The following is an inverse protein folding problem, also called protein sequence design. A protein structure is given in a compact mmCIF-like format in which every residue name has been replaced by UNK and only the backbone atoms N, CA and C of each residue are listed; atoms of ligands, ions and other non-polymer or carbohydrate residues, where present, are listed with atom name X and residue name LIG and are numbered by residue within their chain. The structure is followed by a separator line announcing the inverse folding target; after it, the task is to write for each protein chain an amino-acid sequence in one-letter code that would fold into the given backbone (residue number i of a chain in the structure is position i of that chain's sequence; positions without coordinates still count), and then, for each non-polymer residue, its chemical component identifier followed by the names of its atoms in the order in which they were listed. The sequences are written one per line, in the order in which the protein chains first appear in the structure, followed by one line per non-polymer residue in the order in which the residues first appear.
data_IF_466135287543
#
_entry.id   IF_466135287543
#
_cell.length_a   1.000
_cell.length_b   1.000
_cell.length_c   1.000
_cell.angle_alpha   90.00
_cell.angle_beta   90.00
_cell.angle_gamma   90.00
#
_symmetry.space_group_name_H-M   'P 1'
#
loop_
_entity.id
_entity.type
_entity.pdbx_description
1 polymer ?
#
# COMPACT_ATOMS: atom_id res chain seq x y z
N UNK A 1 10.82 -5.88 -53.41
CA UNK A 1 11.40 -6.61 -54.64
C UNK A 1 13.11 -7.00 -54.76
N UNK A 2 14.01 -7.59 -54.34
CA UNK A 2 15.29 -7.91 -54.14
C UNK A 2 15.96 -7.26 -55.58
N UNK A 3 17.25 -7.38 -54.63
CA UNK A 3 18.83 -8.78 -55.40
C UNK A 3 19.59 -8.84 -53.70
N UNK A 4 19.76 -10.17 -53.53
CA UNK A 4 20.96 -10.95 -54.53
C UNK A 4 22.34 -10.26 -54.22
N UNK A 5 23.38 -10.90 -53.23
CA UNK A 5 24.14 -11.92 -53.45
C UNK A 5 25.50 -11.74 -54.35
N UNK A 6 26.87 -12.16 -53.52
CA UNK A 6 27.85 -12.80 -53.58
C UNK A 6 29.13 -12.56 -53.53
N UNK A 7 30.35 -13.28 -53.37
CA UNK A 7 30.80 -14.74 -52.98
C UNK A 7 32.09 -14.43 -52.39
N UNK A 8 32.26 -15.83 -51.62
CA UNK A 8 33.84 -15.48 -50.51
C UNK A 8 34.55 -15.90 -51.96
N UNK A 9 36.26 -16.05 -51.56
CA UNK A 9 36.70 -17.39 -50.80
C UNK A 9 37.83 -17.25 -49.69
N UNK A 10 38.34 -18.92 -49.25
CA UNK A 10 39.21 -19.07 -48.42
C UNK A 10 40.51 -19.26 -49.46
N UNK A 11 41.37 -19.50 -49.18
CA UNK A 11 41.68 -20.55 -48.57
C UNK A 11 43.32 -20.87 -47.34
N UNK A 12 43.42 -21.91 -46.99
CA UNK A 12 44.22 -23.17 -46.40
C UNK A 12 45.27 -22.68 -45.22
N UNK A 13 45.82 -23.36 -44.36
CA UNK A 13 46.90 -24.10 -44.36
C UNK A 13 47.61 -24.48 -42.82
N UNK A 14 47.27 -25.48 -42.18
CA UNK A 14 47.90 -26.29 -41.33
C UNK A 14 48.92 -26.72 -41.52
N UNK A 15 50.11 -27.24 -40.71
CA UNK A 15 50.16 -27.81 -39.62
C UNK A 15 51.66 -27.46 -38.59
N UNK A 16 51.39 -28.24 -37.73
CA UNK A 16 52.68 -28.68 -36.56
C UNK A 16 53.95 -27.24 -35.60
N UNK A 17 53.87 -27.85 -34.35
CA UNK A 17 54.30 -28.89 -33.29
C UNK A 17 54.67 -28.43 -32.38
N UNK A 18 54.64 -28.79 -31.13
CA UNK A 18 55.05 -29.28 -29.81
C UNK A 18 55.94 -28.16 -29.48
N UNK A 19 56.19 -27.33 -28.05
CA UNK A 19 57.21 -27.34 -27.01
C UNK A 19 56.89 -26.83 -25.65
N UNK A 20 56.33 -27.65 -24.52
CA UNK A 20 57.43 -27.52 -23.34
C UNK A 20 57.62 -25.78 -22.72
N UNK A 21 57.75 -25.50 -21.67
CA UNK A 21 57.78 -26.22 -20.45
C UNK A 21 57.28 -24.75 -19.19
N UNK A 22 57.41 -25.03 -17.95
CA UNK A 22 57.73 -24.60 -17.17
C UNK A 22 57.15 -23.13 -15.93
N UNK A 23 56.81 -23.29 -14.86
CA UNK A 23 56.56 -22.83 -13.95
C UNK A 23 55.47 -21.31 -13.90
N UNK A 24 55.18 -21.32 -12.75
CA UNK A 24 54.62 -19.78 -12.82
C UNK A 24 54.90 -18.87 -11.47
N UNK A 25 53.89 -17.68 -12.31
CA UNK A 25 54.19 -16.39 -11.34
C UNK A 25 52.86 -15.34 -11.45
N UNK A 26 52.18 -14.80 -11.02
CA UNK A 26 52.15 -13.25 -10.33
C UNK A 26 50.77 -12.92 -11.64
N UNK A 27 49.52 -12.74 -10.84
CA UNK A 27 48.61 -11.56 -10.45
C UNK A 27 48.21 -10.80 -12.01
N UNK A 28 46.92 -10.74 -12.69
CA UNK A 28 46.36 -9.75 -11.90
C UNK A 28 44.88 -9.70 -11.34
N UNK A 29 44.48 -9.67 -10.12
CA UNK A 29 43.34 -9.65 -9.56
C UNK A 29 42.47 -8.48 -10.07
N UNK A 30 41.73 -7.81 -10.85
CA UNK A 30 41.30 -7.12 -10.97
C UNK A 30 40.02 -6.47 -10.28
N UNK A 31 40.24 -5.61 -9.35
CA UNK A 31 39.33 -4.99 -8.27
C UNK A 31 38.20 -4.14 -9.28
N UNK A 32 36.83 -5.30 -9.85
CA UNK A 32 35.97 -4.54 -9.82
C UNK A 32 35.35 -4.39 -8.96
N UNK A 33 35.20 -3.19 -7.83
CA UNK A 33 34.33 -2.91 -6.68
C UNK A 33 32.96 -2.56 -7.20
N UNK A 34 32.12 -2.75 -7.35
CA UNK A 34 30.81 -2.52 -7.55
C UNK A 34 30.34 -2.02 -6.43
N UNK A 35 30.68 -0.81 -6.08
CA UNK A 35 30.10 -0.06 -5.02
C UNK A 35 28.66 -0.54 -4.96
N UNK A 36 27.89 -1.26 -4.48
CA UNK A 36 26.19 -1.43 -4.14
C UNK A 36 26.52 0.03 -2.88
N UNK A 37 25.43 0.82 -3.69
CA UNK A 37 24.79 1.90 -2.30
C UNK A 37 23.74 1.05 -1.94
N UNK A 38 23.44 1.10 -0.63
CA UNK A 38 22.46 0.53 0.07
C UNK A 38 21.29 2.43 0.06
N UNK A 39 21.00 2.39 -0.63
CA UNK A 39 19.58 3.04 -0.54
C UNK A 39 18.67 2.21 -0.18
N UNK A 40 18.78 1.28 1.09
CA UNK A 40 17.40 0.49 1.31
C UNK A 40 16.42 1.06 1.58
N UNK A 41 15.36 1.11 0.32
CA UNK A 41 14.32 0.91 0.68
C UNK A 41 13.64 -0.48 1.31
N UNK A 42 14.05 -0.09 2.35
CA UNK A 42 14.03 -1.64 3.41
C UNK A 42 13.03 -2.35 3.41
N UNK A 43 13.19 -3.83 2.93
CA UNK A 43 12.93 -4.80 2.11
C UNK A 43 11.68 -4.88 3.35
N UNK A 44 10.20 -5.32 3.04
CA UNK A 44 9.46 -6.28 3.52
C UNK A 44 9.68 -7.36 4.68
N UNK A 45 9.42 -7.59 6.10
CA UNK A 45 9.55 -8.52 6.76
C UNK A 45 9.36 -9.79 6.31
N UNK A 46 9.51 -11.15 6.05
CA UNK A 46 8.29 -12.25 5.08
C UNK A 46 7.33 -12.36 5.32
N UNK A 47 7.16 -12.33 7.08
CA UNK A 47 5.83 -11.76 7.44
C UNK A 47 4.74 -10.63 6.92
N UNK A 48 5.09 -9.60 7.26
CA UNK A 48 4.56 -8.66 6.51
C UNK A 48 4.17 -8.40 4.94
N UNK A 49 5.44 -8.71 4.15
CA UNK A 49 5.41 -9.21 2.72
C UNK A 49 4.20 -10.15 2.50
N UNK A 50 4.02 -11.50 3.00
CA UNK A 50 3.18 -12.59 3.08
C UNK A 50 1.71 -11.72 3.27
N UNK A 51 1.79 -10.97 4.18
CA UNK A 51 0.57 -10.02 4.41
C UNK A 51 -0.48 -8.88 3.40
N UNK A 52 1.16 -8.54 2.77
CA UNK A 52 1.18 -7.74 1.82
C UNK A 52 0.44 -8.39 0.58
N UNK A 53 0.91 -9.49 0.09
CA UNK A 53 0.29 -10.28 -1.28
C UNK A 53 -0.81 -10.44 -1.01
N UNK A 54 -1.53 -11.47 0.22
CA UNK A 54 -2.44 -11.86 0.67
C UNK A 54 -4.20 -10.82 0.56
N UNK A 55 -3.60 -9.75 0.80
CA UNK A 55 -4.46 -8.71 1.00
C UNK A 55 -4.60 -7.62 -0.30
N UNK A 56 -3.38 -8.11 -0.93
CA UNK A 56 -3.26 -7.16 -2.07
C UNK A 56 -3.05 -5.89 -1.77
N UNK A 57 -2.41 -5.30 -1.18
CA UNK A 57 -1.84 -3.70 -0.17
C UNK A 57 -0.71 -3.71 -1.30
N UNK A 58 -0.23 -2.55 -1.20
CA UNK A 58 1.27 -1.51 -1.30
C UNK A 58 2.29 -1.70 -0.43
N UNK A 59 2.87 -1.98 -0.81
CA UNK A 59 4.32 -1.49 0.55
C UNK A 59 4.33 -0.68 1.21
N UNK A 60 3.88 0.46 0.95
CA UNK A 60 3.87 1.57 1.66
C UNK A 60 2.98 1.44 2.37
N UNK A 61 1.43 1.39 2.32
CA UNK A 61 0.60 0.71 3.22
C UNK A 61 0.88 -0.21 4.24
N UNK A 62 1.45 -1.17 4.34
CA UNK A 62 1.94 -2.44 4.87
C UNK A 62 3.02 -1.78 6.06
N UNK A 63 4.18 -1.08 5.92
CA UNK A 63 5.08 -0.35 5.94
C UNK A 63 3.93 0.70 7.56
N UNK A 64 3.45 1.50 6.78
CA UNK A 64 2.16 2.28 7.76
C UNK A 64 1.61 1.67 8.89
N UNK A 65 0.89 0.45 8.38
CA UNK A 65 0.26 -0.59 9.25
C UNK A 65 1.41 -1.04 10.18
N UNK A 66 2.23 -1.34 9.93
CA UNK A 66 3.84 -2.04 11.00
C UNK A 66 4.14 -0.91 11.77
N UNK A 67 3.88 1.20 11.40
CA UNK A 67 4.64 1.29 12.61
C UNK A 67 3.77 1.66 13.36
N UNK A 68 2.30 1.44 13.50
CA UNK A 68 1.55 1.21 15.01
C UNK A 68 2.43 0.96 16.23
N UNK A 69 2.24 2.19 16.84
CA UNK A 69 2.46 1.36 18.57
C UNK A 69 2.02 -0.02 18.89
N UNK A 70 2.11 -0.74 19.78
CA UNK A 70 1.16 -2.04 20.00
C UNK A 70 0.33 -1.30 21.10
N UNK A 71 -0.52 -2.15 20.81
CA UNK A 71 -1.95 -2.09 21.54
C UNK A 71 -3.11 -0.25 20.74
N UNK A 72 -2.37 0.31 19.53
CA UNK A 72 -3.30 1.16 19.18
C UNK A 72 -4.57 1.34 19.58
N UNK A 73 -5.12 2.82 19.57
CA UNK A 73 -6.71 3.31 20.14
C UNK A 73 -6.95 3.02 19.02
N UNK A 74 -8.36 2.42 18.66
CA UNK A 74 -9.42 2.41 17.40
C UNK A 74 -9.35 3.73 16.87
N UNK A 75 -9.61 4.65 17.00
CA UNK A 75 -9.12 5.90 16.11
C UNK A 75 -7.71 6.25 15.25
N UNK A 76 -6.70 5.38 15.76
CA UNK A 76 -5.59 5.41 15.16
C UNK A 76 -5.43 4.84 14.44
N UNK A 77 -6.08 3.09 14.55
CA UNK A 77 -5.74 2.22 13.63
C UNK A 77 -6.90 2.73 12.76
N UNK A 78 -7.98 2.90 12.84
CA UNK A 78 -8.97 4.48 11.64
C UNK A 78 -8.31 4.98 10.74
N UNK A 79 -7.68 5.91 11.60
CA UNK A 79 -6.95 6.83 11.00
C UNK A 79 -6.10 6.21 10.00
N UNK A 80 -5.02 5.51 10.55
CA UNK A 80 -3.62 5.07 9.87
C UNK A 80 -4.41 3.91 8.68
N UNK A 81 -5.51 3.16 8.59
CA UNK A 81 -6.07 2.64 7.67
C UNK A 81 -6.65 3.40 6.80
N UNK A 82 -7.30 4.46 7.07
CA UNK A 82 -7.87 5.52 5.97
C UNK A 82 -6.94 5.95 5.54
N UNK A 83 -5.72 6.46 5.88
CA UNK A 83 -4.58 6.84 4.83
C UNK A 83 -3.25 6.11 4.55
N UNK A 84 -4.47 4.69 3.90
CA UNK A 84 -3.61 3.65 3.25
C UNK A 84 -3.59 4.35 1.43
N UNK A 85 -2.44 4.14 0.68
CA UNK A 85 -1.87 4.36 -1.05
C UNK A 85 -3.31 4.18 -1.40
N UNK A 86 -3.91 3.21 -1.54
CA UNK A 86 -5.31 2.61 -2.18
C UNK A 86 -6.33 3.55 -2.34
N UNK A 87 -6.50 4.33 -1.45
CA UNK A 87 -7.36 5.56 -0.97
C UNK A 87 -6.81 6.73 -1.67
N UNK A 88 -6.27 7.03 -2.64
CA UNK A 88 -5.50 8.39 -3.00
C UNK A 88 -6.59 8.84 -4.29
N UNK A 89 -7.26 8.09 -4.89
CA UNK A 89 -8.13 8.33 -6.00
C UNK A 89 -9.76 9.17 -5.35
N UNK A 90 -9.86 8.65 -4.14
CA UNK A 90 -11.03 8.67 -3.29
C UNK A 90 -10.87 10.62 -2.69
N UNK A 91 -10.97 11.60 -3.77
CA UNK A 91 -11.10 12.87 -3.30
C UNK A 91 -12.16 12.94 -3.22
N UNK A 92 -12.30 14.44 -2.50
CA UNK A 92 -14.05 15.34 -2.06
C UNK A 92 -14.68 15.91 -3.53
N UNK A 93 -15.46 15.72 -3.29
CA UNK A 93 -16.80 16.55 -4.78
C UNK A 93 -17.07 17.86 -3.48
N UNK A 94 -16.60 19.26 -4.04
CA UNK A 94 -17.25 20.17 -3.40
C UNK A 94 -18.31 19.64 -2.43
N UNK A 95 -19.44 19.55 -3.14
CA UNK A 95 -20.98 18.95 -2.62
C UNK A 95 -20.99 18.46 -1.58
N UNK A 96 -20.09 17.43 -1.57
CA UNK A 96 -19.85 16.42 -0.80
C UNK A 96 -18.95 17.36 0.98
N UNK A 97 -17.82 18.13 0.32
CA UNK A 97 -17.13 18.13 1.79
C UNK A 97 -17.97 19.20 2.20
N UNK A 98 -18.92 19.71 1.76
CA UNK A 98 -19.86 20.53 2.88
C UNK A 98 -20.61 19.83 3.91
N UNK A 99 -21.20 18.89 3.46
CA UNK A 99 -21.54 17.67 4.20
C UNK A 99 -20.92 17.20 5.20
N UNK A 100 -20.00 16.88 4.81
CA UNK A 100 -18.44 15.47 5.51
C UNK A 100 -18.11 17.07 6.49
N UNK A 101 -17.81 18.22 6.02
CA UNK A 101 -17.69 19.65 7.57
C UNK A 101 -18.67 19.44 8.06
N UNK A 102 -19.71 19.26 7.69
CA UNK A 102 -21.09 19.40 8.96
C UNK A 102 -20.98 18.08 10.13
N UNK A 103 -20.85 16.89 9.29
CA UNK A 103 -20.74 15.92 9.90
C UNK A 103 -19.82 15.93 10.89
N UNK A 104 -18.29 15.99 10.43
CA UNK A 104 -16.92 16.50 10.96
C UNK A 104 -16.56 17.12 12.35
N UNK A 105 -18.13 18.36 12.12
CA UNK A 105 -18.11 19.31 13.41
C UNK A 105 -19.56 18.81 13.84
N UNK A 106 -20.23 17.53 14.04
CA UNK A 106 -21.33 17.74 15.06
C UNK A 106 -20.68 17.15 16.21
N UNK A 107 -21.37 17.40 17.39
CA UNK A 107 -20.89 16.87 18.74
C UNK A 107 -20.48 15.51 18.85
N UNK A 108 -21.70 14.72 18.15
CA UNK A 108 -21.92 13.46 18.14
C UNK A 108 -20.90 12.02 17.52
N UNK A 109 -19.59 13.22 16.56
CA UNK A 109 -18.54 12.70 16.25
C UNK A 109 -17.89 12.00 16.91
N UNK A 110 -17.73 10.70 16.80
CA UNK A 110 -16.69 10.22 17.70
C UNK A 110 -15.05 10.56 17.72
N UNK A 111 -14.57 10.82 16.40
CA UNK A 111 -12.78 11.27 15.82
C UNK A 111 -13.06 12.35 14.95
N UNK A 112 -13.29 13.61 15.42
CA UNK A 112 -13.63 14.68 14.81
C UNK A 112 -11.82 15.08 14.21
N UNK A 113 -11.64 15.99 13.31
CA UNK A 113 -10.43 15.83 12.85
C UNK A 113 -10.47 17.25 12.69
N UNK A 114 -9.70 17.69 13.16
CA UNK A 114 -9.21 19.39 13.19
C UNK A 114 -8.34 19.97 12.35
N UNK A 115 -8.26 19.14 11.11
CA UNK A 115 -7.47 19.92 10.02
C UNK A 115 -8.58 20.16 8.71
N UNK A 116 -7.81 20.83 7.81
CA UNK A 116 -9.00 21.20 6.75
C UNK A 116 -8.96 19.44 5.97
N UNK A 117 -10.41 19.77 5.83
CA UNK A 117 -10.81 18.79 4.78
C UNK A 117 -10.58 18.52 3.60
N UNK A 118 -9.42 18.24 2.72
CA UNK A 118 -8.68 18.19 1.85
C UNK A 118 -8.72 17.43 1.08
N UNK A 119 -7.46 16.50 2.00
CA UNK A 119 -7.24 15.11 1.37
C UNK A 119 -7.73 14.02 1.30
N UNK A 120 -7.70 12.62 0.34
CA UNK A 120 -8.76 11.64 0.09
C UNK A 120 -8.81 10.64 1.38
N UNK A 121 -7.69 10.75 2.36
CA UNK A 121 -7.67 9.81 3.64
C UNK A 121 -9.28 10.49 4.59
N UNK A 122 -9.05 11.66 4.76
CA UNK A 122 -10.50 12.86 5.52
C UNK A 122 -11.63 11.86 5.00
N UNK A 123 -11.74 11.63 3.67
CA UNK A 123 -13.27 11.27 3.18
C UNK A 123 -13.31 10.02 3.56
N UNK A 124 -12.14 9.50 3.29
CA UNK A 124 -12.50 7.36 3.89
C UNK A 124 -12.47 7.45 5.69
N UNK A 125 -11.76 8.16 6.08
CA UNK A 125 -11.70 8.19 7.37
C UNK A 125 -13.44 8.76 8.09
N UNK A 126 -14.11 10.39 7.17
CA UNK A 126 -15.40 10.12 7.86
C UNK A 126 -16.00 9.17 7.30
N UNK A 127 -16.16 8.96 6.41
CA UNK A 127 -16.99 7.48 5.44
C UNK A 127 -16.83 6.84 6.18
N UNK A 128 -15.56 5.68 6.72
CA UNK A 128 -15.64 4.69 7.68
C UNK A 128 -16.04 5.25 9.02
N UNK A 129 -16.16 6.47 9.66
CA UNK A 129 -17.08 6.84 10.87
C UNK A 129 -18.34 7.04 10.62
N UNK A 130 -19.01 7.35 9.50
CA UNK A 130 -20.47 7.06 9.05
C UNK A 130 -20.76 5.72 9.24
N UNK A 131 -20.22 4.58 8.60
CA UNK A 131 -20.69 3.37 8.48
C UNK A 131 -20.80 2.88 9.86
N UNK A 132 -19.70 2.93 10.76
CA UNK A 132 -19.43 2.18 12.20
C UNK A 132 -20.50 2.91 13.26
N UNK A 133 -21.31 3.80 12.42
CA UNK A 133 -22.23 5.07 13.59
C UNK A 133 -23.82 4.60 12.53
N UNK A 134 -23.85 3.65 11.87
CA UNK A 134 -25.03 3.32 11.02
C UNK A 134 -25.07 3.56 9.75
N UNK A 135 -24.73 4.44 8.84
CA UNK A 135 -24.02 5.09 7.76
C UNK A 135 -25.26 5.85 7.20
N UNK A 136 -25.31 7.16 8.51
CA UNK A 136 -25.75 8.40 8.15
C UNK A 136 -24.82 9.25 7.63
N UNK A 137 -25.30 9.70 7.05
CA UNK A 137 -24.76 11.24 5.56
C UNK A 137 -25.11 12.07 6.07
N UNK A 138 -26.17 12.55 6.57
CA UNK A 138 -27.47 13.22 7.20
C UNK A 138 -27.89 14.22 5.52
N UNK A 139 -28.81 15.07 5.66
CA UNK A 139 -29.82 15.49 4.59
C UNK A 139 -29.14 16.95 3.71
N UNK A 140 -27.90 16.88 4.37
CA UNK A 140 -27.30 18.35 3.25
C UNK A 140 -26.62 17.88 1.96
N UNK A 141 -26.55 16.62 1.77
CA UNK A 141 -25.71 15.89 0.41
C UNK A 141 -27.26 16.04 -0.60
N UNK A 142 -26.88 16.55 -2.17
CA UNK A 142 -27.84 16.81 -3.12
C UNK A 142 -28.08 15.41 -3.54
N UNK A 143 -29.14 14.84 -4.15
CA UNK A 143 -29.66 13.62 -4.75
C UNK A 143 -28.28 13.30 -5.67
N UNK A 144 -27.68 14.05 -6.71
CA UNK A 144 -26.50 13.64 -7.51
C UNK A 144 -24.89 13.23 -6.53
N UNK A 145 -25.00 14.15 -5.52
CA UNK A 145 -23.41 14.14 -4.49
C UNK A 145 -24.29 12.39 -3.89
N UNK A 146 -25.12 12.25 -3.19
CA UNK A 146 -25.32 11.66 -2.44
C UNK A 146 -25.62 9.91 -2.83
N UNK A 147 -25.62 10.20 -4.78
CA UNK A 147 -25.61 8.67 -5.56
C UNK A 147 -24.25 8.60 -5.46
N UNK A 148 -23.46 9.65 -6.07
CA UNK A 148 -21.60 9.17 -6.32
C UNK A 148 -21.14 8.90 -5.07
N UNK A 149 -21.26 9.38 -3.86
CA UNK A 149 -20.60 9.35 -2.32
C UNK A 149 -21.42 7.29 -2.50
N UNK A 150 -22.50 7.37 -2.26
CA UNK A 150 -22.87 5.77 -2.05
C UNK A 150 -22.32 4.68 -3.51
N UNK A 151 -22.23 5.17 -4.28
CA UNK A 151 -21.08 4.69 -5.46
C UNK A 151 -19.73 4.13 -4.52
N UNK A 152 -18.69 5.39 -4.41
CA UNK A 152 -17.70 5.43 -3.80
C UNK A 152 -17.48 4.52 -2.65
N UNK A 153 -18.59 4.73 -1.38
CA UNK A 153 -18.50 3.83 -0.52
C UNK A 153 -19.22 2.82 -0.23
N UNK A 154 -19.10 1.87 -1.45
CA UNK A 154 -18.95 0.15 -1.54
C UNK A 154 -17.56 0.02 -1.60
N UNK A 155 -16.92 0.64 -2.77
CA UNK A 155 -15.47 0.61 -2.77
C UNK A 155 -14.74 1.03 -1.67
N UNK A 156 -14.81 2.05 -1.09
CA UNK A 156 -13.99 2.19 0.41
C UNK A 156 -14.00 1.54 1.01
N UNK A 157 -15.54 1.10 1.59
CA UNK A 157 -15.77 -0.17 2.41
C UNK A 157 -15.20 -1.31 2.24
N UNK A 158 -14.92 -1.91 1.16
CA UNK A 158 -14.61 -2.92 0.70
C UNK A 158 -13.00 -2.80 0.89
N UNK A 159 -12.05 -2.08 0.02
CA UNK A 159 -10.59 -1.45 0.42
C UNK A 159 -10.06 -1.65 2.06
N UNK A 160 -11.30 -0.44 2.79
CA UNK A 160 -10.82 -0.30 4.18
C UNK A 160 -10.97 -1.47 4.80
N UNK A 161 -11.79 -2.57 4.85
CA UNK A 161 -11.87 -4.08 5.15
C UNK A 161 -10.71 -4.70 5.11
N UNK A 162 -10.27 -4.77 3.99
CA UNK A 162 -9.11 -5.32 3.50
C UNK A 162 -7.77 -4.33 4.32
N UNK A 163 -7.66 -3.60 3.84
CA UNK A 163 -6.62 -2.72 5.17
C UNK A 163 -6.76 -2.89 6.39
N UNK A 164 -7.88 -2.86 7.18
CA UNK A 164 -8.18 -3.36 8.39
C UNK A 164 -7.56 -5.02 8.79
N UNK A 165 -8.28 -5.63 7.78
CA UNK A 165 -7.74 -7.27 8.28
C UNK A 165 -6.29 -7.60 8.34
N UNK A 166 -5.32 -6.54 6.76
CA UNK A 166 -4.07 -6.41 7.22
C UNK A 166 -3.73 -6.10 8.52
N UNK A 167 -3.94 -5.02 8.68
CA UNK A 167 -3.88 -4.55 10.15
C UNK A 167 -3.86 -5.51 11.32
N UNK A 168 -4.63 -5.96 11.22
CA UNK A 168 -5.23 -7.54 12.21
C UNK A 168 -4.23 -8.43 12.48
N UNK A 169 -3.47 -9.09 10.85
CA UNK A 169 -2.73 -9.59 10.84
C UNK A 169 -1.38 -9.15 11.46
N UNK A 170 -0.87 -7.90 10.94
CA UNK A 170 0.34 -7.40 11.59
C UNK A 170 0.48 -7.39 12.81
N UNK A 171 -0.41 -7.09 13.80
CA UNK A 171 -1.13 -7.20 15.36
C UNK A 171 -0.70 -8.75 15.55
N UNK A 172 -1.25 -9.51 15.28
CA UNK A 172 -0.90 -11.08 15.28
C UNK A 172 0.53 -11.52 15.02
N UNK A 173 1.07 -11.17 14.10
CA UNK A 173 2.45 -11.22 13.89
C UNK A 173 3.15 -10.73 15.38
N UNK A 174 2.72 -9.44 15.42
CA UNK A 174 3.78 -8.98 16.65
C UNK A 174 3.28 -9.54 17.78
N UNK A 175 2.51 -10.56 17.99
CA UNK A 175 2.01 -11.13 19.38
C UNK A 175 1.16 -9.96 19.98
N UNK A 176 0.60 -8.90 19.97
CA UNK A 176 0.12 -8.00 20.11
C UNK A 176 -1.75 -8.48 20.17
N UNK A 177 -1.86 -8.69 21.14
CA UNK A 177 -3.52 -9.26 21.48
C UNK A 177 -4.51 -8.32 21.61
N UNK A 178 -4.00 -6.92 21.93
CA UNK A 178 -4.74 -6.00 22.00
C UNK A 178 -5.00 -5.38 20.86
N UNK A 179 -3.63 -5.08 20.65
CA UNK A 179 -3.69 -4.34 18.98
C UNK A 179 -4.99 -5.38 17.79
N UNK A 180 -4.71 -6.26 17.99
CA UNK A 180 -5.57 -7.50 17.41
C UNK A 180 -6.85 -7.34 17.53
N UNK A 181 -7.36 -7.33 19.00
CA UNK A 181 -8.45 -7.29 19.42
C UNK A 181 -9.29 -5.68 18.34
N UNK A 182 -8.80 -5.02 18.89
CA UNK A 182 -9.03 -3.49 18.60
C UNK A 182 -9.10 -3.00 17.23
N UNK A 183 -8.47 -3.47 16.35
CA UNK A 183 -8.01 -3.91 14.92
C UNK A 183 -9.42 -4.62 14.17
N UNK A 184 -10.12 -5.99 15.06
CA UNK A 184 -11.25 -6.82 14.70
C UNK A 184 -12.46 -5.94 14.86
N UNK A 185 -11.95 -5.15 15.97
CA UNK A 185 -13.89 -4.95 16.64
C UNK A 185 -14.00 -2.85 15.35
N UNK A 186 -12.77 -2.53 14.91
CA UNK A 186 -12.30 -1.72 14.00
C UNK A 186 -13.18 -2.28 13.00
N UNK A 187 -12.90 -3.22 12.76
CA UNK A 187 -13.41 -3.73 11.54
C UNK A 187 -14.94 -4.87 11.09
N UNK A 188 -15.30 -5.08 12.19
CA UNK A 188 -16.48 -4.81 12.46
C UNK A 188 -17.73 -4.29 12.33
N UNK A 189 -16.97 -2.88 12.97
CA UNK A 189 -17.72 -1.47 13.16
C UNK A 189 -17.68 -1.06 11.80
N UNK A 190 -16.74 -1.06 10.97
CA UNK A 190 -17.18 -0.38 9.60
C UNK A 190 -17.93 -1.35 8.43
N UNK A 191 -17.38 -2.42 8.68
CA UNK A 191 -17.94 -3.74 7.59
C UNK A 191 -18.96 -4.39 7.70
N UNK A 192 -18.96 -4.81 9.00
CA UNK A 192 -20.61 -5.37 8.89
C UNK A 192 -22.26 -4.76 8.86
N UNK A 193 -22.00 -3.71 8.40
CA UNK A 193 -23.55 -2.96 8.36
C UNK A 193 -23.13 -2.58 7.09
N UNK A 194 -22.38 -2.84 6.28
CA UNK A 194 -22.30 -1.70 4.89
C UNK A 194 -22.71 -2.86 3.73
#
# INVERSE_FOLDING_TARGET
MPPLLTPNPTPSKVPHSQSQSSTPASRPSQSTQASKNPKTRADLSPEHHAIMLRHALSSPTIRALASLPRGPPPGEILRRASSATEFLSFTFNPLEKVAFSHINNDPSTRWPLKETLTEPWHKVFLVAQCEASGGDYGDRLSLKARQKLLSDKSRIVKILGQVLRACADIMGCRKDAVGLRRSLETWRAVVSKS
#
